data_IF_319134574537
#
_entry.id   IF_319134574537
#
_cell.length_a   1.000
_cell.length_b   1.000
_cell.length_c   1.000
_cell.angle_alpha   90.00
_cell.angle_beta   90.00
_cell.angle_gamma   90.00
#
_symmetry.space_group_name_H-M   'P 1'
#
loop_
_entity.id
_entity.type
_entity.pdbx_description
1 polymer ?
#
# COMPACT_ATOMS: atom_id res chain seq x y z
N UNK A 1 0.74 -3.25 16.30
CA UNK A 1 1.56 -5.46 16.80
C UNK A 1 2.84 -4.90 16.28
N UNK A 2 4.18 -5.58 16.89
CA UNK A 2 5.69 -5.25 16.70
C UNK A 2 5.97 -6.19 15.71
N UNK A 3 6.71 -5.86 14.59
CA UNK A 3 7.05 -7.12 13.93
C UNK A 3 8.08 -8.06 14.30
N UNK A 4 8.24 -9.50 13.75
CA UNK A 4 9.26 -10.46 14.35
C UNK A 4 10.21 -10.43 12.97
N UNK A 5 9.17 -11.26 12.25
CA UNK A 5 9.84 -12.07 10.57
C UNK A 5 10.09 -10.60 9.82
N UNK A 6 9.74 -9.45 9.51
CA UNK A 6 9.81 -8.37 9.48
C UNK A 6 11.73 -7.74 9.19
N UNK A 7 12.31 -8.18 10.39
CA UNK A 7 13.24 -7.06 10.90
C UNK A 7 14.54 -7.69 10.01
N UNK A 8 14.48 -8.84 9.23
CA UNK A 8 15.47 -9.13 8.22
C UNK A 8 15.04 -9.37 7.22
N UNK A 9 13.88 -9.15 6.67
CA UNK A 9 13.34 -9.25 5.16
C UNK A 9 13.75 -8.23 3.96
N UNK A 10 14.48 -8.61 3.15
CA UNK A 10 14.78 -8.16 1.99
C UNK A 10 13.63 -6.59 1.38
N UNK A 11 12.62 -7.57 1.44
CA UNK A 11 11.31 -6.45 0.98
C UNK A 11 10.76 -5.46 1.84
N UNK A 12 11.49 -5.61 3.21
CA UNK A 12 10.96 -4.75 4.50
C UNK A 12 11.89 -3.62 4.68
N UNK A 13 12.70 -2.36 3.78
CA UNK A 13 13.02 -1.89 3.46
C UNK A 13 12.95 -0.38 3.21
N UNK A 14 13.19 0.73 3.79
CA UNK A 14 13.10 1.84 3.39
C UNK A 14 14.75 2.89 3.35
N UNK A 15 14.43 3.86 2.26
CA UNK A 15 15.43 4.51 1.87
C UNK A 15 15.92 5.61 2.83
N UNK A 16 16.83 5.91 3.18
CA UNK A 16 16.85 7.05 4.69
C UNK A 16 16.23 8.48 4.03
N UNK A 17 16.21 8.68 2.36
CA UNK A 17 15.20 9.84 2.25
C UNK A 17 14.03 9.54 2.68
N UNK A 18 13.17 8.50 3.13
CA UNK A 18 11.60 8.27 3.46
C UNK A 18 11.44 9.11 4.74
N UNK A 19 12.80 9.20 5.33
CA UNK A 19 12.79 9.91 6.65
C UNK A 19 12.94 11.49 6.49
N UNK A 20 13.33 11.94 5.61
CA UNK A 20 14.02 13.44 6.30
C UNK A 20 12.88 14.35 4.93
N UNK A 21 12.78 15.47 5.20
CA UNK A 21 12.24 16.54 4.75
C UNK A 21 12.65 17.13 3.16
N UNK A 22 12.98 16.06 2.34
CA UNK A 22 13.60 16.39 0.80
C UNK A 22 12.95 16.34 -0.10
N UNK A 23 12.62 17.46 -0.78
CA UNK A 23 11.48 17.43 -1.51
C UNK A 23 12.05 16.63 -2.95
N UNK A 24 10.83 15.94 -3.53
CA UNK A 24 11.54 14.91 -4.75
C UNK A 24 12.08 13.32 -4.69
N UNK A 25 11.98 13.11 -3.33
CA UNK A 25 12.39 11.24 -3.44
C UNK A 25 11.14 10.28 -3.07
N UNK A 26 10.97 9.25 -4.23
CA UNK A 26 10.17 8.59 -4.19
C UNK A 26 8.96 8.31 -3.18
N UNK A 27 9.44 8.79 -1.73
CA UNK A 27 8.96 8.66 -0.63
C UNK A 27 7.94 10.06 -0.11
N UNK A 28 8.35 11.03 -0.37
CA UNK A 28 7.81 12.55 -0.38
C UNK A 28 6.39 12.40 -1.07
N UNK A 29 5.17 11.80 -0.69
CA UNK A 29 4.04 12.34 -1.03
C UNK A 29 3.61 12.98 -0.67
N UNK A 30 2.05 13.56 -1.17
CA UNK A 30 1.31 15.00 -0.88
C UNK A 30 1.25 14.85 0.84
N UNK A 31 1.35 13.63 1.76
CA UNK A 31 1.61 13.62 2.90
C UNK A 31 2.90 13.69 3.51
N UNK A 32 3.87 14.00 2.69
CA UNK A 32 5.55 13.99 3.48
C UNK A 32 5.92 13.30 3.38
N UNK A 33 7.57 12.86 4.69
CA UNK A 33 7.83 11.94 5.17
C UNK A 33 6.97 11.59 6.41
N UNK A 34 5.96 11.71 6.95
CA UNK A 34 5.35 11.60 8.28
C UNK A 34 4.55 10.34 7.98
N UNK A 35 3.89 9.83 9.33
CA UNK A 35 3.72 8.05 9.43
C UNK A 35 2.00 8.30 8.25
N UNK A 36 2.16 7.47 7.44
CA UNK A 36 1.18 7.15 6.13
C UNK A 36 0.00 5.78 6.73
N UNK A 37 -1.03 6.37 7.32
CA UNK A 37 -1.99 6.31 7.93
C UNK A 37 -2.58 4.80 6.56
N UNK A 38 -2.48 5.19 5.08
CA UNK A 38 -2.85 4.40 4.70
C UNK A 38 -1.23 4.20 3.46
N UNK A 39 -0.96 2.95 3.17
CA UNK A 39 -0.15 3.13 1.77
C UNK A 39 -0.66 2.18 0.52
N UNK A 40 -0.67 3.08 -0.50
CA UNK A 40 -0.75 2.88 -1.94
C UNK A 40 -0.30 1.34 -2.56
N UNK A 41 -0.53 0.62 -3.58
CA UNK A 41 -0.07 -0.65 -4.09
C UNK A 41 1.38 0.49 -4.94
N UNK A 42 2.43 -0.02 -4.63
CA UNK A 42 3.43 0.63 -5.69
C UNK A 42 3.21 0.16 -6.77
N UNK A 43 2.91 -1.48 -7.26
CA UNK A 43 3.51 -1.72 -8.68
C UNK A 43 2.15 -1.02 -9.93
N UNK A 44 0.95 -0.40 -9.12
CA UNK A 44 0.71 0.26 -10.77
C UNK A 44 0.38 1.43 -9.98
N UNK A 45 1.34 2.30 -10.29
CA UNK A 45 1.35 4.00 -10.38
C UNK A 45 0.84 4.65 -11.46
N UNK A 46 0.50 4.12 -12.39
CA UNK A 46 -0.14 4.70 -13.37
C UNK A 46 -1.65 4.13 -13.97
N UNK A 47 -1.91 2.72 -14.27
CA UNK A 47 -2.80 2.63 -14.75
C UNK A 47 -4.14 1.84 -13.66
N UNK A 48 -5.25 2.89 -13.18
CA UNK A 48 -6.30 2.35 -12.78
C UNK A 48 -7.09 1.46 -13.46
N UNK A 49 -7.00 1.51 -14.67
CA UNK A 49 -7.91 0.60 -15.79
C UNK A 49 -7.34 -0.79 -15.75
N UNK A 50 -8.36 -1.50 -15.33
CA UNK A 50 -7.52 -2.95 -15.54
C UNK A 50 -7.76 -3.74 -14.23
N UNK A 51 -7.59 -3.19 -12.95
CA UNK A 51 -7.71 -3.57 -11.75
C UNK A 51 -9.17 -4.09 -11.59
N UNK A 52 -9.55 -4.99 -11.20
CA UNK A 52 -10.81 -5.46 -11.03
C UNK A 52 -11.24 -6.21 -9.10
N UNK A 53 -9.97 -5.90 -8.68
CA UNK A 53 -9.96 -6.37 -7.08
C UNK A 53 -9.28 -5.48 -6.58
N UNK A 54 -9.98 -4.60 -5.47
CA UNK A 54 -8.72 -4.29 -4.08
C UNK A 54 -9.28 -5.06 -3.19
N UNK A 55 -7.51 -5.38 -2.34
CA UNK A 55 -7.71 -6.06 -1.67
C UNK A 55 -7.18 -5.40 -0.60
N UNK A 56 -7.80 -4.59 1.02
CA UNK A 56 -7.37 -4.26 1.89
C UNK A 56 -6.42 -5.24 2.56
N UNK A 57 -5.15 -4.50 3.52
CA UNK A 57 -4.39 -5.85 5.12
C UNK A 57 -3.66 -4.98 5.55
N UNK A 58 -3.31 -5.54 7.06
CA UNK A 58 -2.17 -4.55 7.32
C UNK A 58 -1.32 -5.33 7.54
N UNK A 59 -0.09 -4.44 8.11
CA UNK A 59 1.26 -5.33 8.41
C UNK A 59 1.69 -6.48 7.97
N UNK A 60 2.18 -7.59 8.14
CA UNK A 60 2.88 -8.55 7.00
C UNK A 60 2.26 -9.24 6.20
N UNK A 61 1.42 -9.44 6.50
CA UNK A 61 0.25 -10.02 5.41
C UNK A 61 0.71 -9.51 3.97
N UNK A 62 0.71 -8.69 3.97
CA UNK A 62 0.98 -7.84 2.54
C UNK A 62 2.63 -8.49 2.07
N UNK A 63 3.56 -8.35 2.53
CA UNK A 63 3.99 -9.13 1.80
C UNK A 63 3.99 -10.82 0.96
N UNK A 64 3.09 -11.51 2.15
CA UNK A 64 2.59 -12.45 1.28
C UNK A 64 1.57 -12.73 0.67
N UNK A 65 0.91 -12.03 0.51
CA UNK A 65 -0.21 -11.36 -0.70
C UNK A 65 0.36 -11.20 -2.01
N UNK A 66 1.49 -10.18 -1.92
CA UNK A 66 2.03 -9.35 -2.89
C UNK A 66 3.24 -10.29 -3.69
N UNK A 67 3.76 -11.35 -2.66
CA UNK A 67 4.32 -12.58 -3.44
C UNK A 67 3.49 -13.23 -4.07
N UNK A 68 2.74 -13.72 -3.42
CA UNK A 68 1.68 -14.41 -4.36
C UNK A 68 1.07 -13.80 -5.37
N UNK A 69 0.66 -13.09 -5.45
CA UNK A 69 0.21 -12.14 -6.55
C UNK A 69 1.08 -11.94 -7.76
N UNK A 70 2.75 -12.22 -7.13
CA UNK A 70 3.50 -12.14 -8.39
C UNK A 70 3.79 -13.50 -8.65
N UNK A 71 3.46 -14.46 -8.08
CA UNK A 71 3.48 -15.50 -8.85
C UNK A 71 2.50 -16.44 -10.00
N UNK A 72 1.23 -15.52 -9.21
CA UNK A 72 0.15 -15.91 -10.19
C UNK A 72 -0.19 -14.89 -11.42
N UNK A 73 1.16 -14.06 -11.63
CA UNK A 73 0.57 -12.82 -12.30
C UNK A 73 -0.35 -12.40 -12.56
N UNK A 74 -0.94 -12.02 -10.96
CA UNK A 74 -2.31 -11.59 -11.35
C UNK A 74 -2.41 -10.01 -11.10
N UNK A 75 -2.56 -9.46 -12.51
CA UNK A 75 -2.19 -7.70 -12.81
C UNK A 75 -3.36 -7.11 -12.71
N UNK A 76 -4.51 -7.72 -12.56
CA UNK A 76 -5.82 -7.17 -12.34
C UNK A 76 -6.26 -7.19 -10.35
N UNK A 77 -5.43 -6.90 -9.62
CA UNK A 77 -5.14 -7.31 -8.20
C UNK A 77 -4.26 -6.06 -7.63
N UNK A 78 -4.70 -4.95 -6.80
CA UNK A 78 -4.05 -3.77 -6.13
C UNK A 78 -4.61 -4.16 -5.11
N UNK A 79 -3.31 -4.36 -3.69
CA UNK A 79 -3.14 -4.25 -2.75
C UNK A 79 -2.70 -2.74 -1.84
N UNK A 80 -3.52 -2.75 -1.05
CA UNK A 80 -3.63 -1.60 0.23
C UNK A 80 -3.35 -1.77 1.33
N UNK A 81 -2.40 -1.11 1.81
CA UNK A 81 -2.30 -1.37 3.38
C UNK A 81 -2.70 -0.46 4.14
N UNK A 82 -3.29 -0.64 5.15
CA UNK A 82 -4.05 0.07 5.79
C UNK A 82 -3.08 0.05 7.61
N UNK A 83 -2.28 1.10 7.80
CA UNK A 83 -1.15 0.85 8.62
C UNK A 83 -1.62 1.80 9.85
N UNK A 84 -2.66 2.78 10.04
CA UNK A 84 -3.90 2.50 10.94
C UNK A 84 -5.38 2.33 10.78
N UNK A 85 -4.98 1.65 11.93
CA UNK A 85 -6.78 0.73 11.83
C UNK A 85 -7.93 1.28 12.92
N UNK A 86 -7.32 2.35 14.02
CA UNK A 86 -8.29 2.66 14.54
C UNK A 86 -7.25 4.62 15.15
N UNK A 87 -8.19 5.06 15.01
CA UNK A 87 -9.76 5.21 14.07
C UNK A 87 -9.18 5.21 12.91
N UNK A 88 -10.08 4.41 11.97
CA UNK A 88 -9.88 3.76 10.68
C UNK A 88 -9.97 5.31 9.63
N UNK A 89 -9.40 5.02 8.71
CA UNK A 89 -8.56 6.23 7.82
C UNK A 89 -10.67 6.54 6.58
N UNK A 90 -11.31 6.18 7.13
CA UNK A 90 -12.30 6.30 5.83
C UNK A 90 -12.22 7.35 5.06
N UNK A 91 -11.82 8.81 5.05
CA UNK A 91 -11.47 9.74 4.10
C UNK A 91 -10.53 9.62 3.23
N UNK A 92 -9.79 8.56 3.36
CA UNK A 92 -8.55 8.32 2.37
C UNK A 92 -8.80 7.09 1.54
N UNK A 93 -9.63 6.34 2.59
CA UNK A 93 -9.94 4.72 1.82
C UNK A 93 -11.16 5.19 0.60
N UNK A 94 -12.17 6.04 0.74
CA UNK A 94 -13.23 6.29 0.46
C UNK A 94 -12.36 7.43 -1.06
N UNK A 95 -11.58 8.26 -0.61
CA UNK A 95 -10.92 9.00 -1.76
C UNK A 95 -10.39 8.34 -2.77
N UNK A 96 -9.35 7.45 -2.64
CA UNK A 96 -8.83 6.46 -3.38
C UNK A 96 -9.79 5.56 -3.79
N UNK A 97 -10.61 4.91 -3.45
CA UNK A 97 -11.88 4.12 -3.82
C UNK A 97 -12.40 4.64 -4.97
N UNK A 98 -12.37 5.78 -5.12
CA UNK A 98 -13.12 6.81 -6.34
C UNK A 98 -12.32 6.60 -7.43
N UNK A 99 -11.41 6.64 -7.47
CA UNK A 99 -10.01 5.94 -8.89
C UNK A 99 -10.28 5.10 -9.20
N UNK A 100 -11.26 3.56 -8.60
CA UNK A 100 -11.17 2.35 -8.74
C UNK A 100 -12.55 2.05 -9.09
N UNK A 101 -13.35 2.55 -9.96
CA UNK A 101 -14.69 2.79 -10.37
C UNK A 101 -15.27 1.33 -10.71
N UNK A 102 -14.71 0.47 -11.20
CA UNK A 102 -15.01 -0.85 -11.77
C UNK A 102 -14.58 -2.34 -10.19
N UNK A 103 -14.38 -1.53 -9.37
CA UNK A 103 -13.49 -2.65 -8.61
C UNK A 103 -14.11 -3.07 -7.35
N UNK A 104 -14.44 -4.35 -7.19
CA UNK A 104 -14.94 -4.71 -5.41
C UNK A 104 -14.02 -4.97 -4.46
N UNK A 105 -14.56 -4.15 -3.56
CA UNK A 105 -13.87 -4.28 -2.33
C UNK A 105 -14.39 -5.13 -1.77
N UNK A 106 -13.26 -6.28 -1.33
CA UNK A 106 -12.97 -7.71 -0.35
C UNK A 106 -12.48 -6.80 1.02
N UNK A 107 -12.98 -7.42 1.86
CA UNK A 107 -12.68 -7.13 3.51
C UNK A 107 -12.08 -8.59 4.20
#
# INVERSE_FOLDING_TARGET
MSPKNLLRSKACRSNLSEFGDVQGHLGFDKQGTGFKRLIKDQNYNSDVEGIRRLVLCSGKVYYELDEHRNKVEAKDVAIWRVEQLCPLPYDLVQRELKRYPTTYLKS
#
